data_IF_585115454802
#
_entry.id   IF_585115454802
#
_cell.length_a   1.000
_cell.length_b   1.000
_cell.length_c   1.000
_cell.angle_alpha   90.00
_cell.angle_beta   90.00
_cell.angle_gamma   90.00
#
_symmetry.space_group_name_H-M   'P 1'
#
loop_
_entity.id
_entity.type
_entity.pdbx_description
1 polymer ?
#
# COMPACT_ATOMS: atom_id res chain seq x y z
N UNK A 1 -63.15 -49.59 -76.10
CA UNK A 1 -62.69 -51.40 -75.74
C UNK A 1 -61.28 -50.80 -74.77
N UNK A 2 -61.53 -51.71 -73.86
CA UNK A 2 -61.00 -51.73 -72.54
C UNK A 2 -59.12 -51.72 -72.61
N UNK A 3 -58.28 -51.54 -71.45
CA UNK A 3 -58.44 -51.80 -70.24
C UNK A 3 -57.52 -51.55 -69.43
N UNK A 4 -58.02 -51.54 -67.86
CA UNK A 4 -57.30 -50.51 -67.08
C UNK A 4 -55.50 -51.75 -66.45
N UNK A 5 -54.83 -50.68 -66.15
CA UNK A 5 -53.91 -51.31 -65.79
C UNK A 5 -53.29 -50.06 -64.53
N UNK A 6 -53.17 -50.74 -63.59
CA UNK A 6 -52.95 -50.20 -61.77
C UNK A 6 -51.79 -49.13 -61.78
N UNK A 7 -52.24 -47.96 -60.47
CA UNK A 7 -51.42 -47.58 -59.60
C UNK A 7 -50.63 -48.20 -58.87
N UNK A 8 -49.24 -48.09 -58.48
CA UNK A 8 -48.33 -47.80 -56.98
C UNK A 8 -47.43 -47.18 -57.15
N UNK A 9 -48.01 -45.71 -56.51
CA UNK A 9 -46.40 -45.03 -55.92
C UNK A 9 -46.83 -44.91 -54.24
N UNK A 10 -45.81 -45.21 -54.01
CA UNK A 10 -45.65 -45.03 -52.41
C UNK A 10 -46.00 -43.93 -52.29
N UNK A 11 -46.99 -43.69 -51.00
CA UNK A 11 -47.05 -41.79 -50.54
C UNK A 11 -46.29 -41.93 -49.70
N UNK A 12 -45.36 -41.78 -49.14
CA UNK A 12 -44.73 -41.00 -47.82
C UNK A 12 -45.58 -39.99 -47.22
N UNK A 13 -45.80 -40.86 -46.12
CA UNK A 13 -46.39 -39.68 -45.38
C UNK A 13 -45.85 -38.72 -44.25
N UNK A 14 -45.37 -37.26 -45.14
CA UNK A 14 -45.01 -36.37 -44.14
C UNK A 14 -45.76 -36.24 -42.79
N UNK A 15 -45.35 -36.98 -41.74
CA UNK A 15 -46.48 -36.71 -40.52
C UNK A 15 -45.81 -35.71 -39.74
N UNK A 16 -46.69 -34.33 -39.61
CA UNK A 16 -46.49 -33.37 -39.72
C UNK A 16 -46.71 -33.04 -37.98
N UNK A 17 -45.61 -32.68 -37.11
CA UNK A 17 -45.65 -32.78 -35.68
C UNK A 17 -47.04 -31.34 -35.20
N UNK A 18 -47.80 -32.17 -34.57
CA UNK A 18 -48.82 -30.86 -34.12
C UNK A 18 -48.33 -30.74 -32.40
N UNK A 19 -47.41 -29.62 -32.91
CA UNK A 19 -47.40 -28.98 -30.90
C UNK A 19 -48.82 -28.96 -30.31
N UNK A 20 -48.33 -29.73 -29.41
CA UNK A 20 -49.36 -29.49 -28.11
C UNK A 20 -49.42 -28.64 -27.25
N UNK A 21 -50.69 -27.99 -26.44
CA UNK A 21 -50.62 -26.89 -25.64
C UNK A 21 -49.78 -27.22 -24.51
N UNK A 22 -48.84 -28.10 -24.21
CA UNK A 22 -47.50 -28.26 -23.26
C UNK A 22 -46.62 -27.96 -23.81
N UNK A 23 -45.91 -28.32 -25.00
CA UNK A 23 -44.91 -28.01 -26.13
C UNK A 23 -45.09 -26.31 -25.82
N UNK A 24 -46.47 -25.65 -26.34
CA UNK A 24 -46.16 -24.03 -26.11
C UNK A 24 -45.78 -24.01 -24.92
N UNK A 25 -46.55 -24.04 -24.22
CA UNK A 25 -46.25 -23.63 -22.47
C UNK A 25 -44.82 -23.75 -21.87
N UNK A 26 -44.24 -25.09 -22.75
CA UNK A 26 -42.54 -25.16 -22.32
C UNK A 26 -41.82 -24.51 -23.01
N UNK A 27 -42.09 -23.95 -24.07
CA UNK A 27 -41.42 -23.56 -25.00
C UNK A 27 -41.57 -21.36 -24.55
N UNK A 28 -42.71 -21.10 -24.22
CA UNK A 28 -43.10 -19.76 -23.36
C UNK A 28 -41.98 -19.37 -22.26
N UNK A 29 -42.09 -20.44 -21.36
CA UNK A 29 -41.61 -21.04 -19.74
C UNK A 29 -40.18 -20.83 -20.23
N UNK A 30 -39.26 -21.19 -21.06
CA UNK A 30 -38.11 -21.81 -21.76
C UNK A 30 -37.37 -20.35 -21.77
N UNK A 31 -38.73 -19.40 -22.94
CA UNK A 31 -38.25 -17.99 -23.25
C UNK A 31 -38.24 -16.89 -22.09
N UNK A 32 -38.93 -17.08 -21.14
CA UNK A 32 -39.23 -16.01 -20.42
C UNK A 32 -38.28 -16.22 -18.92
N UNK A 33 -37.83 -17.69 -18.77
CA UNK A 33 -36.44 -17.93 -17.63
C UNK A 33 -35.06 -17.03 -18.66
N UNK A 34 -35.11 -17.38 -19.93
CA UNK A 34 -33.71 -17.52 -20.30
C UNK A 34 -34.02 -15.77 -20.87
N UNK A 35 -34.72 -15.37 -21.11
CA UNK A 35 -34.69 -13.33 -20.99
C UNK A 35 -34.36 -13.04 -19.77
N UNK A 36 -35.37 -13.09 -18.88
CA UNK A 36 -34.91 -13.11 -17.18
C UNK A 36 -33.62 -13.21 -17.07
N UNK A 37 -32.65 -13.99 -17.33
CA UNK A 37 -31.79 -14.37 -17.04
C UNK A 37 -30.89 -14.02 -17.82
N UNK A 38 -30.69 -13.85 -18.88
CA UNK A 38 -30.19 -12.54 -19.91
C UNK A 38 -30.36 -11.38 -18.98
N UNK A 39 -31.48 -10.64 -19.45
CA UNK A 39 -31.36 -9.36 -18.65
C UNK A 39 -31.22 -9.02 -16.95
N UNK A 40 -30.91 -10.16 -16.29
CA UNK A 40 -30.02 -10.07 -14.89
C UNK A 40 -28.86 -9.93 -15.21
N UNK A 41 -28.47 -10.60 -16.37
CA UNK A 41 -27.04 -10.67 -16.09
C UNK A 41 -26.35 -9.19 -17.07
N UNK A 42 -27.15 -8.48 -18.28
CA UNK A 42 -26.74 -7.37 -18.22
C UNK A 42 -27.52 -6.29 -17.41
N UNK A 43 -28.16 -6.86 -16.69
CA UNK A 43 -28.33 -5.50 -15.29
C UNK A 43 -26.65 -5.55 -14.67
N UNK A 44 -26.29 -7.07 -14.30
CA UNK A 44 -25.14 -7.10 -13.59
C UNK A 44 -23.58 -6.55 -14.14
N UNK A 45 -23.99 -6.74 -15.61
CA UNK A 45 -22.42 -6.20 -16.43
C UNK A 45 -22.60 -4.77 -16.11
N UNK A 46 -24.24 -4.33 -16.31
CA UNK A 46 -24.51 -2.64 -16.23
C UNK A 46 -23.96 -2.22 -15.48
N UNK A 47 -24.37 -2.61 -13.93
CA UNK A 47 -24.14 -2.50 -12.83
C UNK A 47 -22.84 -2.22 -12.17
N UNK A 48 -21.65 -3.03 -13.25
CA UNK A 48 -20.52 -3.73 -13.09
C UNK A 48 -19.82 -2.66 -13.60
N UNK A 49 -20.17 -2.33 -14.89
CA UNK A 49 -19.53 -1.35 -15.84
C UNK A 49 -19.96 0.49 -15.75
N UNK A 50 -21.24 0.39 -15.02
CA UNK A 50 -21.51 1.95 -14.65
C UNK A 50 -21.58 2.28 -13.42
N UNK A 51 -21.12 1.12 -12.32
CA UNK A 51 -20.10 2.02 -11.15
C UNK A 51 -19.19 2.29 -11.20
N UNK A 52 -19.50 3.87 -11.11
CA UNK A 52 -18.20 4.51 -11.78
C UNK A 52 -17.17 3.76 -10.25
N UNK A 53 -16.29 3.26 -10.21
CA UNK A 53 -15.12 3.28 -9.92
C UNK A 53 -14.31 4.63 -9.74
N UNK A 54 -15.28 5.60 -9.77
CA UNK A 54 -14.97 6.74 -8.76
C UNK A 54 -15.47 7.03 -7.45
N UNK A 55 -15.68 6.64 -6.43
CA UNK A 55 -15.99 7.10 -5.31
C UNK A 55 -15.35 8.08 -5.54
N UNK A 56 -16.62 9.88 -5.13
CA UNK A 56 -16.15 11.28 -4.95
C UNK A 56 -14.90 10.99 -5.00
N UNK A 57 -14.09 11.76 -6.08
CA UNK A 57 -12.35 11.56 -5.70
C UNK A 57 -12.47 12.17 -4.49
N UNK A 58 -11.99 11.47 -3.52
CA UNK A 58 -11.72 12.30 -2.04
C UNK A 58 -10.56 12.98 -2.07
N UNK A 59 -10.68 14.07 -1.43
CA UNK A 59 -9.48 14.93 -2.02
C UNK A 59 -8.80 14.51 -1.50
N UNK A 60 -6.91 14.31 -1.77
CA UNK A 60 -5.87 13.73 -1.33
C UNK A 60 -5.91 15.05 -0.09
N UNK A 61 -4.83 14.37 0.86
CA UNK A 61 -4.61 15.77 1.87
C UNK A 61 -3.26 15.46 1.88
N UNK A 62 -2.47 15.10 1.34
CA UNK A 62 -0.63 15.01 0.81
C UNK A 62 -0.81 15.35 -0.49
N UNK A 63 0.03 16.34 -0.57
CA UNK A 63 0.63 16.93 -2.00
C UNK A 63 1.13 15.98 -2.54
N UNK A 64 0.64 16.51 -3.69
CA UNK A 64 1.72 15.60 -4.99
C UNK A 64 3.22 16.08 -5.07
N UNK A 65 3.60 14.93 -3.63
CA UNK A 65 5.10 14.90 -4.08
C UNK A 65 6.05 14.15 -5.19
N UNK A 66 6.84 14.98 -6.00
CA UNK A 66 7.01 13.77 -7.21
C UNK A 66 8.37 13.26 -6.84
N UNK A 67 8.13 11.88 -7.42
CA UNK A 67 9.79 11.14 -7.13
C UNK A 67 10.26 10.98 -8.19
N UNK A 68 10.74 12.50 -8.48
CA UNK A 68 11.59 12.90 -9.44
C UNK A 68 13.08 13.20 -9.24
N UNK A 69 13.27 13.22 -7.71
CA UNK A 69 14.80 13.57 -7.44
C UNK A 69 15.99 12.45 -7.26
N UNK A 70 16.63 12.69 -8.76
CA UNK A 70 17.71 12.08 -8.16
C UNK A 70 19.14 12.10 -7.81
N UNK A 71 19.24 11.04 -7.17
CA UNK A 71 20.44 11.08 -5.78
C UNK A 71 21.41 10.09 -6.33
N UNK A 72 23.06 10.68 -6.41
CA UNK A 72 23.96 9.56 -5.85
C UNK A 72 24.07 9.50 -4.54
N UNK A 73 24.17 8.38 -3.76
CA UNK A 73 24.46 7.93 -2.98
C UNK A 73 25.87 8.11 -2.47
N UNK A 74 26.32 8.96 -1.80
CA UNK A 74 27.87 9.11 -1.66
C UNK A 74 27.52 8.96 0.32
N UNK A 75 28.69 8.15 1.23
CA UNK A 75 28.90 8.56 2.70
C UNK A 75 28.86 10.28 2.92
N UNK A 76 27.98 10.26 3.78
CA UNK A 76 28.14 11.55 4.56
C UNK A 76 28.32 11.53 5.80
N UNK A 77 29.87 12.17 6.17
CA UNK A 77 30.65 12.12 7.37
C UNK A 77 29.37 12.52 8.59
N UNK A 78 28.73 13.56 8.55
CA UNK A 78 28.26 14.07 9.34
C UNK A 78 26.66 12.72 10.11
N UNK A 79 26.91 12.23 9.54
CA UNK A 79 25.43 10.63 9.50
C UNK A 79 26.38 9.50 10.12
N UNK A 80 27.95 9.58 9.77
CA UNK A 80 28.76 8.39 10.29
C UNK A 80 29.27 8.47 10.92
N UNK A 81 30.51 9.25 11.26
CA UNK A 81 31.83 10.09 11.90
C UNK A 81 31.78 10.75 12.81
N UNK A 82 31.05 11.77 11.83
CA UNK A 82 31.17 13.18 13.22
C UNK A 82 30.56 12.68 15.07
N UNK A 83 31.52 13.12 15.75
CA UNK A 83 30.56 13.44 16.65
C UNK A 83 29.57 13.79 17.30
N UNK A 84 28.85 14.61 16.79
CA UNK A 84 27.44 15.46 17.14
C UNK A 84 26.74 14.54 16.18
N UNK A 85 26.79 13.47 15.52
CA UNK A 85 26.21 12.67 14.83
C UNK A 85 24.75 13.07 15.19
N UNK A 86 24.40 12.19 16.62
CA UNK A 86 23.23 12.44 17.09
C UNK A 86 22.25 13.63 16.72
N UNK A 87 22.74 14.84 16.64
CA UNK A 87 22.01 15.91 16.64
C UNK A 87 21.58 15.86 15.21
N UNK A 88 22.83 15.44 13.91
CA UNK A 88 22.21 15.36 12.64
C UNK A 88 20.91 14.62 12.22
N UNK A 89 21.19 13.31 13.07
CA UNK A 89 20.33 12.21 12.90
C UNK A 89 18.67 13.08 13.35
N UNK A 90 18.60 13.74 14.60
CA UNK A 90 17.64 14.39 15.07
C UNK A 90 17.15 15.55 14.30
N UNK A 91 18.04 15.92 13.92
CA UNK A 91 17.02 17.22 12.93
C UNK A 91 16.83 16.59 11.60
N UNK A 92 16.81 15.60 11.44
CA UNK A 92 16.37 15.06 9.64
C UNK A 92 14.39 14.76 10.34
N UNK A 93 13.96 14.66 11.62
CA UNK A 93 12.87 14.75 12.02
C UNK A 93 11.85 16.10 11.90
N UNK A 94 12.73 16.84 12.10
CA UNK A 94 11.80 18.24 12.30
C UNK A 94 11.11 18.62 13.86
N UNK A 95 10.73 19.85 13.94
CA UNK A 95 9.96 20.21 15.04
C UNK A 95 9.08 19.04 15.40
N UNK A 96 8.50 18.37 14.76
CA UNK A 96 7.19 17.78 15.35
C UNK A 96 7.18 17.15 15.32
N UNK A 97 8.41 16.31 15.19
CA UNK A 97 9.14 14.74 14.96
C UNK A 97 8.19 14.14 13.91
N UNK A 98 7.93 14.35 12.62
CA UNK A 98 7.17 14.27 11.69
C UNK A 98 5.16 13.96 12.11
N UNK A 99 5.10 14.48 13.10
CA UNK A 99 3.57 14.51 13.15
C UNK A 99 3.12 15.81 12.14
N UNK A 100 1.84 15.59 11.45
CA UNK A 100 0.90 16.85 10.75
C UNK A 100 -0.33 16.82 11.16
N UNK A 101 -0.78 17.74 11.52
CA UNK A 101 -2.02 18.28 11.46
C UNK A 101 -3.09 18.08 10.02
N UNK A 102 -4.40 17.49 10.44
CA UNK A 102 -5.20 17.46 9.31
C UNK A 102 -6.23 17.98 10.10
N UNK A 103 -7.15 18.89 9.06
CA UNK A 103 -8.19 19.63 9.99
C UNK A 103 -9.52 19.09 9.44
N UNK A 104 -10.50 18.38 9.69
CA UNK A 104 -11.71 17.60 9.68
C UNK A 104 -11.19 16.68 8.27
N UNK A 105 -10.38 15.96 9.02
CA UNK A 105 -9.96 14.50 8.26
C UNK A 105 -10.75 13.58 7.79
N UNK A 106 -12.15 13.51 7.99
CA UNK A 106 -12.73 12.87 7.65
C UNK A 106 -13.30 13.20 6.55
N UNK A 107 -13.09 13.94 5.91
CA UNK A 107 -13.39 15.02 3.97
C UNK A 107 -12.03 13.92 3.18
N UNK A 108 -11.46 13.79 3.75
CA UNK A 108 -9.87 13.16 3.05
C UNK A 108 -10.14 11.50 3.36
N UNK A 109 -11.42 11.00 4.01
CA UNK A 109 -11.59 9.61 3.94
C UNK A 109 -10.44 9.10 5.58
N UNK A 110 -9.95 9.80 6.49
CA UNK A 110 -8.94 9.70 7.02
C UNK A 110 -9.81 9.71 9.12
N UNK A 111 -9.23 8.21 9.14
CA UNK A 111 -9.25 8.49 10.78
C UNK A 111 -8.59 8.11 11.67
N UNK A 112 -8.41 8.01 13.03
CA UNK A 112 -8.14 7.44 14.20
C UNK A 112 -6.50 8.15 14.18
N UNK A 113 -6.34 9.27 13.92
CA UNK A 113 -5.22 10.44 14.08
C UNK A 113 -5.73 10.81 15.90
N UNK A 114 -4.07 11.38 16.09
CA UNK A 114 -4.61 11.75 17.77
C UNK A 114 -5.37 13.19 17.73
N UNK A 115 -6.69 12.89 18.13
CA UNK A 115 -7.16 14.58 18.58
C UNK A 115 -6.71 15.20 19.24
N UNK A 116 -6.92 16.42 18.48
CA UNK A 116 -6.07 17.97 19.13
C UNK A 116 -6.91 18.66 19.50
N UNK A 117 -8.06 18.18 19.33
CA UNK A 117 -9.53 18.88 20.77
C UNK A 117 -8.70 19.75 21.73
N UNK A 118 -8.73 21.10 22.25
CA UNK A 118 -8.55 21.27 23.58
C UNK A 118 -6.49 21.38 23.49
N UNK A 119 -6.01 21.53 22.58
CA UNK A 119 -4.53 21.31 22.41
C UNK A 119 -4.32 22.63 22.13
N UNK A 120 -3.29 23.19 22.85
CA UNK A 120 -2.72 24.29 22.70
C UNK A 120 -0.81 24.15 22.42
N UNK A 121 -0.66 25.09 21.50
CA UNK A 121 0.31 24.84 20.62
C UNK A 121 1.12 26.35 21.06
N UNK A 122 2.89 25.87 21.18
CA UNK A 122 3.44 26.84 21.89
C UNK A 122 4.54 27.38 20.82
N UNK A 123 5.33 28.36 20.36
CA UNK A 123 6.44 28.54 20.13
C UNK A 123 7.33 27.93 20.80
N UNK A 124 9.07 28.28 20.22
CA UNK A 124 9.92 27.56 20.74
C UNK A 124 10.19 28.86 21.96
N UNK A 125 9.48 29.93 22.24
CA UNK A 125 9.82 30.82 23.02
C UNK A 125 8.10 30.59 24.42
N UNK A 126 7.84 29.70 24.11
CA UNK A 126 6.77 29.34 25.04
C UNK A 126 5.20 30.34 24.87
N UNK A 127 5.15 31.02 23.73
CA UNK A 127 4.47 31.75 22.83
C UNK A 127 3.20 31.32 22.54
N UNK A 128 1.73 31.01 22.87
CA UNK A 128 0.66 30.70 22.22
C UNK A 128 0.65 31.08 20.66
N UNK A 129 1.28 29.94 19.18
CA UNK A 129 1.06 30.42 17.88
C UNK A 129 -0.51 30.95 17.76
N UNK A 130 -0.33 31.64 16.57
CA UNK A 130 -1.47 32.07 15.80
C UNK A 130 -2.56 31.29 15.33
N UNK A 131 -2.19 30.01 14.97
CA UNK A 131 -2.90 29.36 14.12
C UNK A 131 -3.32 27.82 15.56
N UNK A 132 -4.20 27.86 15.84
CA UNK A 132 -4.29 26.90 16.92
C UNK A 132 -4.75 25.54 16.35
N UNK A 133 -4.83 24.35 16.83
CA UNK A 133 -5.60 23.39 16.11
C UNK A 133 -7.15 23.85 15.86
N UNK A 134 -8.11 23.40 15.48
CA UNK A 134 -9.25 22.82 15.49
C UNK A 134 -10.31 22.36 16.30
N UNK A 135 -11.32 22.38 16.60
CA UNK A 135 -12.21 21.64 17.11
C UNK A 135 -11.87 20.17 16.58
N UNK A 136 -11.81 19.85 15.38
CA UNK A 136 -12.10 18.38 14.80
C UNK A 136 -10.61 18.10 13.74
N UNK A 137 -9.89 18.94 14.61
CA UNK A 137 -8.27 18.71 14.03
C UNK A 137 -7.90 17.24 14.55
N UNK A 138 -6.82 16.38 13.82
CA UNK A 138 -6.17 15.83 14.32
C UNK A 138 -4.76 15.37 13.56
N UNK A 139 -4.03 14.79 14.59
CA UNK A 139 -2.50 14.49 14.40
C UNK A 139 -2.16 13.37 13.24
N UNK A 140 -1.45 13.52 12.73
CA UNK A 140 -0.79 11.71 11.98
C UNK A 140 0.27 11.52 12.03
N UNK A 141 1.53 10.80 11.95
CA UNK A 141 2.28 10.65 11.72
C UNK A 141 2.73 10.42 10.39
N UNK A 142 3.91 10.94 9.37
CA UNK A 142 4.25 10.66 8.48
C UNK A 142 5.25 9.23 8.52
N UNK A 143 4.71 7.95 7.90
CA UNK A 143 5.77 6.92 7.79
C UNK A 143 7.23 6.81 7.63
N UNK A 144 7.58 7.53 6.48
CA UNK A 144 8.92 7.70 6.50
C UNK A 144 9.55 8.67 7.35
N UNK A 145 9.03 9.42 8.43
CA UNK A 145 9.48 10.04 9.55
C UNK A 145 9.69 9.14 11.05
N UNK A 146 8.75 8.27 10.68
CA UNK A 146 8.76 7.18 12.31
C UNK A 146 9.98 6.32 11.57
N UNK A 147 9.75 6.00 10.27
CA UNK A 147 11.28 5.00 10.05
C UNK A 147 12.05 5.66 10.18
N UNK A 148 12.63 6.87 10.49
CA UNK A 148 13.54 7.88 10.46
C UNK A 148 13.53 7.58 11.74
N UNK A 149 12.96 7.98 12.93
CA UNK A 149 12.64 7.54 14.15
C UNK A 149 13.34 6.22 14.79
N UNK A 150 12.83 5.36 14.27
CA UNK A 150 13.23 4.28 14.38
C UNK A 150 14.75 3.92 14.51
N UNK A 151 15.00 4.05 12.74
CA UNK A 151 16.47 3.83 12.48
C UNK A 151 17.23 4.68 14.02
N UNK A 152 16.88 5.96 14.27
CA UNK A 152 17.66 6.29 15.22
C UNK A 152 17.55 5.94 16.85
N UNK A 153 16.39 5.34 16.99
CA UNK A 153 16.13 4.34 18.13
C UNK A 153 17.62 3.46 17.77
N UNK A 154 17.33 2.49 16.77
CA UNK A 154 18.68 1.68 16.61
C UNK A 154 19.62 1.73 16.62
N UNK A 155 19.93 3.18 15.82
CA UNK A 155 21.62 3.22 16.18
C UNK A 155 22.21 3.96 17.39
N UNK A 156 21.06 4.26 18.14
CA UNK A 156 21.73 5.09 19.35
C UNK A 156 21.32 3.54 20.17
N UNK A 157 20.98 2.60 20.40
CA UNK A 157 21.18 1.61 20.94
C UNK A 157 21.94 0.85 20.81
N UNK A 158 22.76 0.48 19.47
CA UNK A 158 24.17 -0.14 19.13
C UNK A 158 24.86 0.63 19.70
N UNK A 159 25.19 2.30 19.49
CA UNK A 159 26.21 2.68 19.77
C UNK A 159 26.42 2.96 20.99
N UNK A 160 25.05 3.12 22.00
CA UNK A 160 25.51 2.79 23.80
C UNK A 160 25.22 1.46 24.25
N UNK A 161 24.66 0.53 23.51
CA UNK A 161 24.84 -0.97 23.60
C UNK A 161 26.39 -1.52 23.01
N UNK A 162 27.55 -0.83 22.52
CA UNK A 162 28.31 -1.31 22.29
C UNK A 162 28.40 -2.61 23.23
N UNK A 163 28.37 -3.82 22.98
CA UNK A 163 30.01 -4.74 23.82
C UNK A 163 31.26 -4.19 23.63
N UNK A 164 31.65 -4.78 24.65
CA UNK A 164 33.51 -4.45 24.86
C UNK A 164 33.69 -5.09 23.25
N UNK A 165 33.38 -5.83 22.92
CA UNK A 165 33.91 -6.78 21.33
C UNK A 165 33.74 -6.31 19.87
N UNK A 166 33.63 -5.71 19.97
CA UNK A 166 33.36 -4.63 18.42
C UNK A 166 34.69 -4.48 18.00
N UNK A 167 35.27 -4.71 16.67
CA UNK A 167 36.12 -4.82 15.98
C UNK A 167 36.06 -3.12 15.64
N UNK A 168 36.99 -2.30 15.44
CA UNK A 168 37.11 -0.68 14.56
C UNK A 168 36.43 -1.29 13.30
N UNK A 169 36.28 -2.03 12.81
CA UNK A 169 36.27 -2.53 11.54
C UNK A 169 34.46 -2.28 11.31
N UNK A 170 34.22 -3.36 12.51
CA UNK A 170 32.64 -3.54 12.35
C UNK A 170 31.83 -2.78 13.26
N UNK A 171 32.42 -1.90 14.26
CA UNK A 171 32.02 -0.29 14.29
C UNK A 171 31.68 0.36 13.09
N UNK A 172 32.51 0.57 12.46
CA UNK A 172 32.87 1.55 11.01
C UNK A 172 31.40 0.89 9.81
N UNK A 173 31.62 -0.36 9.70
CA UNK A 173 31.00 -1.32 8.83
C UNK A 173 29.07 -0.59 9.50
N UNK A 174 29.07 -0.48 10.81
CA UNK A 174 27.66 -0.75 11.18
C UNK A 174 27.61 1.00 11.02
N UNK A 175 28.13 1.68 11.39
CA UNK A 175 27.93 3.21 10.96
C UNK A 175 27.67 3.94 10.00
N UNK A 176 28.15 3.45 8.32
CA UNK A 176 27.82 3.03 7.36
C UNK A 176 26.65 2.33 6.71
N UNK A 177 26.02 1.11 7.53
CA UNK A 177 24.67 0.66 6.83
C UNK A 177 23.90 1.56 7.51
N UNK A 178 23.97 1.93 8.74
CA UNK A 178 22.82 3.08 9.25
C UNK A 178 22.62 4.28 8.40
N UNK A 179 23.65 4.84 8.20
CA UNK A 179 23.84 6.31 6.47
C UNK A 179 23.49 5.48 5.42
N UNK A 180 23.49 4.40 5.27
CA UNK A 180 23.11 3.65 3.83
C UNK A 180 21.28 3.26 4.02
N UNK A 181 20.81 2.58 5.10
CA UNK A 181 19.76 2.61 5.52
C UNK A 181 18.56 3.85 5.63
N UNK A 182 19.40 4.90 6.20
CA UNK A 182 18.87 6.44 5.85
C UNK A 182 18.60 6.87 4.44
N UNK A 183 19.63 6.72 3.86
CA UNK A 183 19.73 7.04 2.38
C UNK A 183 18.56 6.30 1.60
N UNK A 184 18.55 5.38 1.90
CA UNK A 184 17.29 4.38 1.47
C UNK A 184 15.70 5.08 1.72
N UNK A 185 15.80 5.31 3.11
CA UNK A 185 14.43 5.66 3.57
C UNK A 185 13.93 6.76 3.02
N UNK A 186 15.08 7.77 3.28
CA UNK A 186 14.73 8.89 2.57
C UNK A 186 14.32 9.16 0.63
N UNK A 187 15.03 8.34 0.57
CA UNK A 187 15.01 7.96 -1.00
C UNK A 187 13.41 7.47 -1.69
N UNK A 188 13.44 6.57 -0.60
CA UNK A 188 11.83 5.86 -1.00
C UNK A 188 10.24 6.60 -0.65
N UNK A 189 10.65 6.79 0.68
CA UNK A 189 10.10 8.46 1.23
C UNK A 189 8.39 8.52 1.47
N UNK A 190 8.41 6.82 2.20
CA UNK A 190 6.70 6.76 2.45
C UNK A 190 5.97 7.79 3.09
N UNK A 191 5.26 8.49 2.63
CA UNK A 191 4.15 9.54 2.62
C UNK A 191 2.96 9.41 3.43
N UNK A 192 2.89 7.58 3.64
CA UNK A 192 1.50 7.20 4.63
C UNK A 192 0.97 8.01 6.11
N UNK A 193 -0.21 8.47 6.04
CA UNK A 193 -0.39 8.96 7.50
C UNK A 193 -0.20 7.86 8.31
N UNK A 194 0.08 7.54 9.35
CA UNK A 194 -0.24 6.82 10.60
C UNK A 194 -1.17 7.19 11.62
N UNK A 195 -1.56 6.47 11.71
CA UNK A 195 -3.01 6.37 12.63
C UNK A 195 -2.90 6.70 14.18
N UNK A 196 -2.88 7.38 15.48
CA UNK A 196 -2.49 7.22 16.77
C UNK A 196 -2.75 5.45 17.37
N UNK A 197 -1.53 5.64 17.90
CA UNK A 197 -1.87 4.02 18.71
C UNK A 197 -2.84 3.86 19.99
N UNK A 198 -3.39 3.20 20.03
CA UNK A 198 -4.40 2.78 21.09
C UNK A 198 -3.37 1.50 21.95
N UNK A 199 -3.52 1.95 23.42
CA UNK A 199 -2.84 0.90 24.18
C UNK A 199 -3.93 -0.18 24.36
N UNK A 200 -3.40 -1.09 25.35
CA UNK A 200 -4.32 -2.09 25.61
C UNK A 200 -5.06 -1.97 26.50
N UNK A 201 -5.45 -0.40 27.41
CA UNK A 201 -6.41 -0.24 28.06
C UNK A 201 -7.64 1.08 27.19
N UNK A 202 -7.26 0.82 25.32
CA UNK A 202 -8.44 1.49 24.54
C UNK A 202 -8.21 3.25 25.06
N UNK A 203 -7.00 3.06 25.33
CA UNK A 203 -6.29 5.13 25.38
C UNK A 203 -5.54 5.39 24.25
N UNK A 204 -6.20 6.70 23.76
CA UNK A 204 -5.30 7.09 22.49
C UNK A 204 -3.75 7.09 22.39
N UNK A 205 -2.96 7.46 22.00
CA UNK A 205 -1.40 7.77 22.64
C UNK A 205 -1.24 8.73 21.45
N UNK A 206 -0.27 9.46 21.42
CA UNK A 206 0.29 10.72 20.78
C UNK A 206 1.50 10.01 20.17
N UNK A 207 1.12 8.54 20.04
CA UNK A 207 2.66 7.85 19.34
C UNK A 207 1.87 7.10 18.15
N UNK A 208 2.66 6.24 17.27
CA UNK A 208 1.98 5.58 16.21
C UNK A 208 2.71 4.33 16.43
N UNK A 209 2.51 3.23 15.57
CA UNK A 209 2.93 1.71 15.33
C UNK A 209 3.20 1.18 14.30
N UNK A 210 2.49 2.20 13.02
CA UNK A 210 2.85 2.10 11.78
C UNK A 210 1.46 0.97 11.28
N UNK A 211 0.59 0.24 12.46
CA UNK A 211 0.20 -1.10 11.72
C UNK A 211 -1.55 -0.32 11.20
N UNK A 212 -1.86 -1.12 10.51
CA UNK A 212 -3.45 -0.73 10.02
C UNK A 212 -3.73 0.08 8.98
N UNK A 213 -3.00 0.58 8.89
CA UNK A 213 -2.39 1.65 7.94
C UNK A 213 -2.07 1.26 6.22
N UNK A 214 -2.77 2.13 5.17
CA UNK A 214 -2.53 1.76 3.89
C UNK A 214 -0.84 2.18 3.45
N UNK A 215 -0.38 1.50 2.71
CA UNK A 215 1.24 2.26 2.16
C UNK A 215 0.92 1.98 0.60
N UNK A 216 1.77 2.40 0.01
CA UNK A 216 1.85 2.13 -1.15
C UNK A 216 3.42 1.28 -1.82
N UNK A 217 3.18 0.17 -1.71
CA UNK A 217 4.45 -0.61 -2.26
C UNK A 217 5.08 -0.68 -3.43
N UNK A 218 6.31 -1.19 -3.38
CA UNK A 218 6.65 -1.82 -5.01
C UNK A 218 6.23 -3.66 -4.27
N UNK A 219 5.55 -4.22 -5.87
CA UNK A 219 5.20 -5.97 -5.15
C UNK A 219 6.58 -6.29 -5.15
N UNK A 220 6.60 -7.39 -4.20
CA UNK A 220 7.48 -8.02 -3.40
C UNK A 220 7.48 -9.30 -4.32
N UNK A 221 6.65 -10.17 -4.34
CA UNK A 221 6.94 -10.99 -5.94
C UNK A 221 7.08 -10.65 -6.99
N UNK A 222 7.42 -9.52 -7.18
CA UNK A 222 7.77 -9.40 -8.67
C UNK A 222 9.31 -8.81 -8.04
N UNK A 223 9.88 -8.31 -7.24
CA UNK A 223 10.81 -8.18 -7.04
C UNK A 223 11.89 -9.71 -7.01
N UNK A 224 11.06 -10.29 -6.04
CA UNK A 224 11.94 -12.41 -5.78
C UNK A 224 11.79 -12.33 -7.24
N UNK A 225 10.71 -12.66 -8.26
CA UNK A 225 10.50 -12.94 -8.89
C UNK A 225 11.69 -12.68 -10.24
N UNK A 226 12.24 -11.39 -10.18
CA UNK A 226 13.26 -10.44 -10.52
C UNK A 226 14.54 -11.11 -10.02
N UNK A 227 14.28 -11.22 -9.16
CA UNK A 227 15.85 -11.56 -8.07
C UNK A 227 16.36 -13.17 -8.54
N UNK A 228 15.27 -14.20 -8.25
CA UNK A 228 15.88 -15.27 -9.18
C UNK A 228 15.54 -15.56 -10.73
N UNK A 229 15.20 -15.10 -10.87
CA UNK A 229 15.46 -14.95 -12.80
C UNK A 229 16.66 -14.54 -12.89
N UNK A 230 17.28 -13.54 -12.76
CA UNK A 230 18.49 -12.82 -12.57
C UNK A 230 19.58 -12.88 -11.48
N UNK A 231 19.38 -13.98 -10.80
CA UNK A 231 20.56 -14.52 -9.52
C UNK A 231 21.58 -15.19 -10.33
N UNK A 232 22.57 -14.95 -10.05
CA UNK A 232 23.54 -15.69 -10.66
C UNK A 232 23.14 -17.04 -9.18
N UNK A 233 23.29 -18.61 -9.35
CA UNK A 233 23.15 -19.23 -9.07
C UNK A 233 24.80 -19.68 -8.38
N UNK A 234 25.21 -19.27 -7.56
CA UNK A 234 25.75 -19.79 -6.39
C UNK A 234 25.49 -21.07 -5.87
N UNK A 235 26.34 -22.11 -5.72
CA UNK A 235 25.72 -23.46 -5.07
C UNK A 235 24.81 -22.96 -3.56
N UNK A 236 24.44 -24.21 -2.95
CA UNK A 236 24.04 -24.14 -1.01
C UNK A 236 24.40 -22.66 -0.77
N UNK A 237 23.66 -22.25 -0.54
CA UNK A 237 24.20 -21.08 0.51
C UNK A 237 25.00 -19.80 -0.18
N UNK A 238 24.39 -18.92 -0.40
CA UNK A 238 24.55 -17.58 -1.54
C UNK A 238 25.58 -17.07 -0.70
N UNK A 239 26.58 -17.34 0.30
CA UNK A 239 27.57 -16.73 0.68
C UNK A 239 28.92 -16.96 0.14
N UNK A 240 28.94 -17.71 -0.85
CA UNK A 240 30.43 -17.87 -1.36
C UNK A 240 30.93 -17.14 -2.30
N UNK A 241 30.44 -15.64 -2.29
CA UNK A 241 31.21 -14.68 -3.42
C UNK A 241 31.79 -13.65 -2.44
N UNK A 242 31.72 -13.57 -1.05
CA UNK A 242 32.66 -12.73 0.22
C UNK A 242 34.12 -13.41 -0.29
N UNK A 243 34.81 -12.59 -1.06
CA UNK A 243 36.39 -12.87 -0.35
C UNK A 243 36.97 -13.68 -0.93
N UNK A 244 36.71 -14.06 -2.25
CA UNK A 244 37.85 -14.82 -3.17
C UNK A 244 38.94 -13.74 -3.73
N UNK A 245 40.01 -13.27 -2.98
CA UNK A 245 40.93 -12.49 -3.56
C UNK A 245 41.55 -13.51 -4.70
N UNK A 246 41.31 -12.68 -5.86
CA UNK A 246 42.17 -12.88 -7.12
C UNK A 246 43.36 -13.04 -7.00
N UNK A 247 44.19 -14.31 -6.55
CA UNK A 247 45.55 -14.27 -6.93
C UNK A 247 46.30 -13.81 -8.03
#
# INVERSE_FOLDING_TARGET
>A
MGSSQTHHHQQQQRRGKNFDLRDLILVACGTFFGTLAFLLLLSMIYYHSSSPLSPLRKKDFLPNLPFNTIKIWNQQDQYVTDENWMQHWDALLGHDIGFVQVSHPAQFGLRGGYPLRGSVVLDERGKRVERQPGEEAEAYCLSVMHQIHCLIMLKQSFSSSTPVNLTSKEGKHLNHCFDYLRQAVMCSADMSLEKARIDEQGKIELAVDGWGVEHKCRSWDAVETFATKHGFRTGVGGWKLEGQALD
#
